data_IF_639332661750
#
_entry.id   IF_639332661750
#
_cell.length_a   1.000
_cell.length_b   1.000
_cell.length_c   1.000
_cell.angle_alpha   90.00
_cell.angle_beta   90.00
_cell.angle_gamma   90.00
#
_symmetry.space_group_name_H-M   'P 1'
#
loop_
_entity.id
_entity.type
_entity.pdbx_description
1 polymer ?
#
# COMPACT_ATOMS: atom_id res chain seq x y z
N UNK A 1 33.63 16.18 -9.27
CA UNK A 1 33.51 16.31 -7.85
C UNK A 1 32.13 16.93 -7.04
N UNK A 2 31.52 16.22 -6.29
CA UNK A 2 30.45 16.55 -5.51
C UNK A 2 29.98 17.82 -4.95
N UNK A 3 31.28 18.37 -4.92
CA UNK A 3 31.13 19.88 -4.26
C UNK A 3 32.41 19.81 -2.87
N UNK A 4 32.49 21.03 -2.50
CA UNK A 4 33.33 21.39 -1.90
C UNK A 4 32.73 21.68 -0.33
N UNK A 5 33.59 21.58 0.54
CA UNK A 5 33.28 21.89 2.13
C UNK A 5 34.51 22.24 3.10
N UNK A 6 34.18 23.27 3.73
CA UNK A 6 35.16 23.89 4.78
C UNK A 6 35.02 23.35 6.35
N UNK A 7 36.23 22.95 6.54
CA UNK A 7 35.81 22.58 7.75
C UNK A 7 35.42 22.94 9.23
N UNK A 8 35.22 22.57 9.92
CA UNK A 8 34.62 23.36 10.95
C UNK A 8 35.93 23.86 12.17
N UNK A 9 35.69 24.29 13.31
CA UNK A 9 36.79 24.91 14.38
C UNK A 9 37.33 23.15 15.04
N UNK A 10 36.64 22.58 15.04
CA UNK A 10 36.93 21.27 15.85
C UNK A 10 37.59 20.51 14.33
N UNK A 11 38.32 20.39 13.37
CA UNK A 11 38.28 19.98 12.26
C UNK A 11 37.45 18.89 11.93
N UNK A 12 36.42 18.96 11.89
CA UNK A 12 34.96 18.16 11.60
C UNK A 12 34.30 18.58 10.29
N UNK A 13 33.97 18.09 9.49
CA UNK A 13 32.98 18.47 8.59
C UNK A 13 31.91 17.53 7.86
N UNK A 14 31.02 18.56 7.64
CA UNK A 14 29.28 17.51 6.87
C UNK A 14 29.04 18.08 6.21
N UNK A 15 29.06 16.93 5.01
CA UNK A 15 28.34 17.34 3.67
C UNK A 15 26.85 16.22 3.28
N UNK A 16 25.98 16.61 3.06
CA UNK A 16 24.61 16.56 2.67
C UNK A 16 24.62 16.64 0.90
N UNK A 17 24.41 15.42 0.54
CA UNK A 17 23.94 15.49 -1.03
C UNK A 17 22.97 14.53 -1.39
N UNK A 18 22.14 14.32 -2.51
CA UNK A 18 20.87 13.62 -2.98
C UNK A 18 21.51 13.25 -3.75
N UNK A 19 21.33 11.59 -4.38
CA UNK A 19 21.72 11.29 -5.66
C UNK A 19 20.90 10.87 -6.61
N UNK A 20 21.46 11.62 -7.62
CA UNK A 20 20.52 11.41 -8.63
C UNK A 20 20.27 10.56 -9.43
N UNK A 21 21.48 9.50 -9.13
CA UNK A 21 21.90 8.40 -9.86
C UNK A 21 21.98 7.32 -9.57
N UNK A 22 21.08 5.87 -9.80
CA UNK A 22 20.96 4.56 -9.38
C UNK A 22 22.13 4.21 -9.81
N UNK A 23 22.76 3.03 -8.57
CA UNK A 23 23.85 2.03 -9.17
C UNK A 23 25.00 2.15 -7.91
N UNK A 24 25.98 1.33 -8.09
CA UNK A 24 27.53 1.16 -7.30
C UNK A 24 27.78 2.89 -7.03
N UNK A 25 27.90 3.52 -6.24
CA UNK A 25 28.22 4.17 -6.29
C UNK A 25 29.66 4.28 -5.35
N UNK A 26 31.42 5.19 -5.82
CA UNK A 26 32.21 4.92 -5.06
C UNK A 26 32.66 6.43 -4.58
N UNK A 27 32.37 6.92 -2.97
CA UNK A 27 32.51 8.23 -2.80
C UNK A 27 34.04 8.37 -1.95
N UNK A 28 34.64 9.31 -2.32
CA UNK A 28 36.42 9.63 -1.55
C UNK A 28 36.21 11.28 -1.60
N UNK A 29 36.83 11.58 -0.21
CA UNK A 29 37.22 12.89 0.11
C UNK A 29 38.88 12.93 -0.35
N UNK A 30 39.09 14.05 -0.90
CA UNK A 30 40.43 14.58 -1.26
C UNK A 30 40.54 15.93 -0.68
N UNK A 31 41.86 16.15 0.62
CA UNK A 31 42.16 17.26 0.95
C UNK A 31 43.42 17.96 0.28
N UNK A 32 43.35 18.80 -0.29
CA UNK A 32 44.63 19.53 -0.94
C UNK A 32 45.78 19.96 -0.45
N UNK A 33 45.46 19.79 0.83
CA UNK A 33 47.02 20.25 1.11
C UNK A 33 46.97 21.92 2.26
N UNK A 34 47.59 22.15 2.80
CA UNK A 34 48.16 23.67 3.29
C UNK A 34 49.68 23.56 3.37
N UNK A 35 50.18 25.31 3.87
CA UNK A 35 51.78 24.97 3.82
C UNK A 35 52.39 24.49 4.48
N UNK A 36 51.69 24.01 5.93
CA UNK A 36 51.80 23.04 6.88
C UNK A 36 51.80 21.91 7.27
N UNK A 37 50.55 21.09 6.37
CA UNK A 37 50.27 19.48 6.18
C UNK A 37 50.42 19.04 4.88
N UNK A 38 50.33 18.32 4.54
CA UNK A 38 50.54 17.38 3.10
C UNK A 38 49.36 17.04 2.30
N UNK A 39 48.38 17.29 1.38
CA UNK A 39 47.18 16.67 0.68
C UNK A 39 46.94 15.17 1.25
N UNK A 40 45.80 14.79 1.01
CA UNK A 40 45.38 13.78 1.89
C UNK A 40 44.30 13.06 1.21
N UNK A 41 43.70 11.94 1.50
CA UNK A 41 42.85 11.09 0.58
C UNK A 41 42.37 10.15 1.29
N UNK A 42 40.82 10.31 1.76
CA UNK A 42 40.53 9.31 1.99
C UNK A 42 40.13 7.86 1.35
N UNK A 43 39.69 7.36 2.27
CA UNK A 43 39.64 5.53 1.76
C UNK A 43 38.33 5.64 1.19
N UNK A 44 37.77 4.89 -0.02
CA UNK A 44 36.68 4.94 -0.96
C UNK A 44 35.57 4.25 0.11
N UNK A 45 34.51 4.54 -0.13
CA UNK A 45 33.20 4.32 0.44
C UNK A 45 32.72 3.68 -0.75
N UNK A 46 31.95 2.67 -0.82
CA UNK A 46 30.83 2.14 -1.83
C UNK A 46 29.40 1.92 -0.86
N UNK A 47 28.55 3.04 -2.04
CA UNK A 47 27.24 2.76 -1.54
C UNK A 47 26.39 2.16 -2.43
N UNK A 48 25.95 1.76 -2.52
CA UNK A 48 24.44 1.20 -3.62
C UNK A 48 23.24 2.27 -3.56
N UNK A 49 23.37 2.97 -4.35
CA UNK A 49 21.62 3.74 -3.83
C UNK A 49 20.85 2.63 -5.47
N UNK A 50 19.78 2.14 -4.96
CA UNK A 50 18.82 1.79 -5.78
C UNK A 50 17.49 2.49 -5.93
N UNK A 51 16.99 2.64 -7.26
CA UNK A 51 15.73 3.52 -7.80
C UNK A 51 14.80 2.79 -6.93
N UNK A 52 14.20 3.04 -5.54
CA UNK A 52 13.29 2.72 -4.47
C UNK A 52 12.24 3.53 -5.53
N UNK A 53 11.10 2.63 -5.79
CA UNK A 53 9.97 3.16 -6.26
C UNK A 53 9.13 4.18 -4.87
N UNK A 54 9.30 5.56 -4.82
CA UNK A 54 8.80 6.21 -3.58
C UNK A 54 7.11 5.67 -3.42
N UNK A 55 6.54 5.58 -1.96
CA UNK A 55 5.23 5.94 -1.85
C UNK A 55 5.08 7.60 -1.62
N UNK A 56 5.02 8.30 -3.03
CA UNK A 56 4.29 9.33 -3.54
C UNK A 56 3.47 10.21 -2.33
N UNK A 57 2.74 9.49 -1.89
CA UNK A 57 1.58 10.44 -1.14
C UNK A 57 1.55 9.99 -0.11
N UNK A 58 2.21 8.70 0.41
CA UNK A 58 2.72 8.79 1.84
C UNK A 58 3.65 9.99 2.57
N UNK A 59 4.96 9.54 1.42
CA UNK A 59 6.26 10.47 1.52
C UNK A 59 5.47 12.10 2.06
N UNK A 60 4.72 12.64 1.14
CA UNK A 60 3.90 13.87 1.39
C UNK A 60 3.69 14.12 2.36
N UNK A 61 2.41 13.12 3.26
CA UNK A 61 1.45 12.97 3.93
C UNK A 61 2.55 13.17 5.60
N UNK A 62 3.36 12.48 5.81
CA UNK A 62 4.45 12.21 6.75
C UNK A 62 5.65 12.95 6.40
N UNK A 63 6.14 13.94 5.83
CA UNK A 63 7.07 14.35 5.43
C UNK A 63 8.29 14.18 5.35
N UNK A 64 8.39 12.58 5.03
CA UNK A 64 10.08 12.12 5.25
C UNK A 64 9.73 10.54 4.56
N UNK A 65 10.54 10.11 3.96
CA UNK A 65 10.60 8.76 3.50
C UNK A 65 11.11 7.42 4.33
N UNK A 66 12.14 8.26 5.50
CA UNK A 66 12.21 7.58 6.68
C UNK A 66 11.13 7.63 8.13
N UNK A 67 9.80 8.43 7.49
CA UNK A 67 9.21 8.28 8.38
C UNK A 67 8.66 6.91 8.85
N UNK A 68 8.59 6.14 10.57
CA UNK A 68 7.93 4.81 10.75
C UNK A 68 6.83 4.44 9.76
N UNK A 69 6.01 5.18 8.96
CA UNK A 69 4.75 4.69 8.35
C UNK A 69 5.33 4.26 6.94
N UNK A 70 6.10 5.18 6.51
CA UNK A 70 6.42 4.97 5.08
C UNK A 70 7.51 3.71 5.05
N UNK A 71 7.86 3.69 6.10
CA UNK A 71 9.13 2.55 6.07
C UNK A 71 8.66 1.23 6.28
N UNK A 72 7.40 1.03 6.88
CA UNK A 72 6.47 -0.05 7.21
C UNK A 72 6.06 -0.17 5.91
N UNK A 73 5.40 0.70 5.38
CA UNK A 73 4.37 0.53 4.03
C UNK A 73 5.78 0.15 2.75
N UNK A 74 7.04 0.57 2.64
CA UNK A 74 7.82 0.11 1.80
C UNK A 74 8.32 -1.09 2.32
N UNK A 75 8.72 -1.77 3.37
CA UNK A 75 9.03 -3.07 4.15
C UNK A 75 8.14 -3.81 3.93
N UNK A 76 6.76 -3.30 4.11
CA UNK A 76 5.52 -4.45 3.56
C UNK A 76 5.51 -4.66 2.25
N UNK A 77 5.89 -3.95 1.26
CA UNK A 77 5.65 -3.95 -0.23
C UNK A 77 6.93 -4.87 -0.51
N UNK A 78 7.89 -4.51 -0.10
CA UNK A 78 9.78 -4.71 -0.73
C UNK A 78 9.71 -6.36 0.08
N UNK A 79 9.59 -6.22 1.02
CA UNK A 79 9.83 -7.53 1.96
C UNK A 79 9.17 -9.09 2.17
N UNK A 80 7.77 -8.23 2.02
CA UNK A 80 6.49 -9.30 1.95
C UNK A 80 6.06 -9.82 0.22
N UNK A 81 4.98 -8.76 -0.19
CA UNK A 81 4.68 -9.00 -1.34
C UNK A 81 5.36 -9.01 -2.42
N UNK A 82 6.47 -8.34 -2.75
CA UNK A 82 6.94 -8.29 -3.92
C UNK A 82 8.06 -9.48 -3.73
N UNK A 83 8.23 -10.30 -2.84
CA UNK A 83 9.17 -12.08 -2.81
C UNK A 83 8.48 -12.69 -3.42
N UNK A 84 6.97 -12.88 -3.53
CA UNK A 84 5.99 -13.59 -4.00
C UNK A 84 5.65 -13.48 -5.63
N UNK A 85 5.62 -14.78 -6.61
CA UNK A 85 5.05 -14.44 -7.85
C UNK A 85 3.97 -13.82 -8.00
N UNK A 86 2.59 -13.63 -7.25
CA UNK A 86 1.68 -13.56 -7.25
C UNK A 86 1.70 -11.84 -6.83
N UNK A 87 2.04 -11.65 -5.92
CA UNK A 87 2.54 -10.50 -5.02
C UNK A 87 3.06 -9.24 -6.03
N UNK A 88 4.53 -10.12 -6.28
CA UNK A 88 4.58 -9.28 -7.69
C UNK A 88 4.23 -8.55 -9.12
N UNK A 89 3.54 -9.65 -9.56
CA UNK A 89 2.60 -9.21 -10.64
C UNK A 89 1.76 -8.41 -9.72
N UNK A 90 0.68 -8.59 -8.73
CA UNK A 90 -0.19 -7.37 -8.40
C UNK A 90 0.88 -6.23 -8.45
N UNK A 91 1.91 -5.59 -7.57
CA UNK A 91 2.83 -4.66 -7.37
C UNK A 91 2.90 -4.17 -8.79
N UNK A 92 3.03 -4.94 -9.91
CA UNK A 92 2.78 -4.56 -11.25
C UNK A 92 1.91 -3.40 -11.57
N UNK A 93 0.71 -4.36 -11.66
CA UNK A 93 -0.85 -3.84 -11.96
C UNK A 93 -0.84 -2.41 -11.09
N UNK A 94 -1.46 -2.06 -9.78
CA UNK A 94 -0.91 -1.53 -9.06
C UNK A 94 -0.51 -0.39 -9.11
N UNK A 95 1.09 -0.49 -9.25
CA UNK A 95 1.99 0.72 -9.52
C UNK A 95 1.73 1.17 -10.97
N UNK A 96 1.19 0.66 -12.11
CA UNK A 96 0.84 1.49 -13.10
C UNK A 96 -0.31 2.19 -12.37
N UNK A 97 -0.92 1.89 -12.23
CA UNK A 97 -2.53 3.31 -11.41
C UNK A 97 -1.73 3.62 -10.21
N UNK A 98 -1.15 3.63 -9.80
CA UNK A 98 -0.77 4.15 -8.35
C UNK A 98 0.25 5.36 -9.20
N UNK A 99 1.03 5.12 -9.48
CA UNK A 99 2.00 6.39 -10.12
C UNK A 99 1.37 7.56 -11.43
N UNK A 100 0.12 6.61 -12.28
CA UNK A 100 -0.38 7.88 -12.75
C UNK A 100 -0.93 9.41 -13.04
N UNK A 101 -0.76 9.09 -10.74
CA UNK A 101 -1.47 10.07 -10.71
C UNK A 101 -0.87 10.37 -8.83
N UNK A 102 -0.21 10.03 -8.48
CA UNK A 102 0.38 10.09 -7.28
C UNK A 102 1.10 11.16 -7.13
N UNK A 103 1.85 11.38 -7.89
CA UNK A 103 2.88 12.62 -8.13
C UNK A 103 1.82 14.08 -8.25
N UNK A 104 1.04 14.23 -8.68
CA UNK A 104 0.68 15.22 -8.66
C UNK A 104 -0.12 15.59 -7.56
N UNK A 105 -0.98 14.10 -7.36
CA UNK A 105 -1.83 14.30 -5.42
C UNK A 105 -0.53 14.66 -4.59
N UNK A 106 0.61 14.17 -4.94
CA UNK A 106 1.51 14.41 -3.78
C UNK A 106 1.70 15.91 -3.46
N UNK A 107 2.38 16.01 -4.86
CA UNK A 107 2.64 17.84 -4.52
C UNK A 107 1.38 18.96 -3.97
N UNK A 108 0.19 18.35 -4.59
CA UNK A 108 -0.60 19.43 -3.60
C UNK A 108 -0.66 19.03 -2.20
N UNK A 109 -0.23 17.76 -1.57
CA UNK A 109 -0.29 17.28 -0.16
C UNK A 109 0.75 18.08 0.22
N UNK A 110 1.99 18.60 -0.29
CA UNK A 110 3.10 18.51 0.36
C UNK A 110 2.62 20.34 0.74
N UNK A 111 2.34 20.97 -0.22
CA UNK A 111 1.73 22.31 -0.32
C UNK A 111 0.88 23.09 0.50
N UNK A 112 0.33 22.20 1.42
CA UNK A 112 -1.23 21.99 2.30
C UNK A 112 -1.32 21.65 3.48
N UNK A 113 -0.79 22.18 4.38
CA UNK A 113 -0.87 21.60 5.88
C UNK A 113 -2.32 20.89 6.05
N UNK A 114 -3.37 21.53 5.65
CA UNK A 114 -4.79 20.78 6.41
C UNK A 114 -4.69 19.24 5.25
N UNK A 115 -4.32 19.79 4.45
CA UNK A 115 -4.55 18.15 3.42
C UNK A 115 -3.42 16.91 3.92
N UNK A 116 -2.09 17.64 3.98
CA UNK A 116 -1.28 16.88 4.73
C UNK A 116 -2.41 16.29 5.94
N UNK A 117 -2.87 17.29 6.86
CA UNK A 117 -3.26 16.50 8.35
C UNK A 117 -4.60 15.33 7.82
N UNK A 118 -5.50 15.75 6.68
CA UNK A 118 -6.75 14.83 6.30
C UNK A 118 -6.18 13.84 5.95
N UNK A 119 -4.88 13.88 5.28
CA UNK A 119 -4.07 12.56 4.64
C UNK A 119 -4.02 11.74 5.59
N UNK A 120 -3.17 12.21 6.87
CA UNK A 120 -2.80 11.19 7.91
C UNK A 120 -4.09 10.53 8.49
N UNK A 121 -5.17 11.66 8.89
CA UNK A 121 -6.52 10.18 9.25
C UNK A 121 -6.96 9.47 8.13
N UNK A 122 -6.59 9.91 6.92
CA UNK A 122 -7.06 8.57 6.00
C UNK A 122 -5.99 7.54 5.94
N UNK A 123 -4.73 7.87 5.59
CA UNK A 123 -4.11 6.74 5.43
C UNK A 123 -3.89 5.74 7.12
N UNK A 124 -4.07 6.48 8.10
CA UNK A 124 -3.96 5.80 9.44
C UNK A 124 -4.89 4.43 9.98
N UNK A 125 -6.42 4.16 8.82
CA UNK A 125 -7.14 2.55 9.28
C UNK A 125 -6.16 2.03 7.93
N UNK A 126 -5.64 2.20 7.22
CA UNK A 126 -5.23 2.16 5.66
C UNK A 126 -3.70 1.39 6.23
N UNK A 127 -3.08 1.66 7.31
CA UNK A 127 -1.69 1.17 7.55
C UNK A 127 -2.17 0.30 8.75
N UNK A 128 -3.02 0.47 9.96
CA UNK A 128 -3.28 -0.33 10.44
C UNK A 128 -3.75 -1.38 9.81
N UNK A 129 -4.58 -1.94 8.33
CA UNK A 129 -5.29 -2.77 7.93
C UNK A 129 -4.08 -3.68 7.29
N UNK A 130 -2.88 -2.88 7.04
CA UNK A 130 -1.67 -3.67 6.35
C UNK A 130 -1.04 -4.23 7.78
N UNK A 131 -0.75 -3.44 8.38
CA UNK A 131 0.19 -4.06 10.15
C UNK A 131 -1.18 -5.79 10.15
N UNK A 132 -2.28 -5.50 10.43
CA UNK A 132 -3.10 -6.77 10.61
C UNK A 132 -2.63 -7.97 9.65
N UNK A 133 -2.66 -7.42 8.09
CA UNK A 133 -2.47 -8.51 7.38
C UNK A 133 -1.01 -8.67 7.35
N UNK A 134 -0.04 -7.89 7.69
CA UNK A 134 1.31 -8.50 7.81
C UNK A 134 1.32 -9.25 9.21
N UNK A 135 0.35 -9.58 10.08
CA UNK A 135 0.49 -10.01 11.15
C UNK A 135 -0.19 -11.38 10.99
N UNK A 136 -1.01 -11.29 9.75
CA UNK A 136 -1.37 -12.87 9.25
C UNK A 136 -0.63 -13.48 8.47
N UNK A 137 -0.10 -12.44 7.75
CA UNK A 137 1.26 -13.69 6.88
C UNK A 137 2.00 -14.03 7.61
N UNK A 138 2.99 -13.55 8.17
CA UNK A 138 3.74 -14.35 9.32
C UNK A 138 3.50 -15.23 9.58
N UNK A 139 1.87 -15.01 10.94
CA UNK A 139 1.19 -16.12 11.52
C UNK A 139 0.97 -17.88 10.32
N UNK A 140 0.36 -17.28 9.64
CA UNK A 140 0.13 -18.43 8.93
C UNK A 140 1.87 -18.89 7.59
N UNK A 141 2.48 -18.14 7.21
CA UNK A 141 3.35 -18.68 6.16
C UNK A 141 4.24 -19.78 6.26
N UNK A 142 4.84 -20.36 7.62
CA UNK A 142 5.47 -21.55 7.67
C UNK A 142 4.61 -22.58 7.38
N UNK A 143 3.34 -22.45 7.65
CA UNK A 143 2.22 -23.60 7.14
C UNK A 143 1.55 -24.24 5.94
N UNK A 144 1.29 -22.57 4.87
CA UNK A 144 0.62 -22.80 3.62
C UNK A 144 1.87 -22.64 2.61
N UNK A 145 3.12 -21.73 3.37
CA UNK A 145 3.93 -21.40 1.71
C UNK A 145 3.59 -19.78 1.49
N UNK A 146 4.28 -19.26 1.25
CA UNK A 146 4.58 -17.71 0.90
C UNK A 146 3.35 -17.49 -0.27
N UNK A 147 3.13 -18.27 -1.51
CA UNK A 147 2.70 -17.51 -2.22
C UNK A 147 0.66 -17.43 -1.60
N UNK A 148 0.77 -18.33 -1.13
CA UNK A 148 -0.86 -19.10 -0.36
C UNK A 148 -1.30 -17.47 0.79
N UNK A 149 0.51 -17.76 1.74
CA UNK A 149 0.05 -16.49 2.98
C UNK A 149 -0.18 -15.27 2.21
N UNK A 150 0.58 -14.61 0.82
CA UNK A 150 0.55 -13.52 0.35
C UNK A 150 -0.52 -13.32 0.10
N UNK A 151 -1.52 -14.41 -0.63
CA UNK A 151 -3.01 -13.88 -1.50
C UNK A 151 -4.02 -14.02 0.21
N UNK A 152 -3.36 -14.54 1.20
CA UNK A 152 -3.94 -14.39 2.17
C UNK A 152 -4.17 -13.03 2.89
N UNK A 153 -2.98 -12.57 3.45
CA UNK A 153 -2.61 -11.24 3.64
C UNK A 153 -3.38 -10.22 2.80
N UNK A 154 -3.18 -10.33 1.88
CA UNK A 154 -3.89 -9.70 0.55
C UNK A 154 -5.37 -9.31 0.42
N UNK A 155 -6.33 -10.52 0.96
CA UNK A 155 -7.50 -10.98 1.09
C UNK A 155 -8.07 -10.15 2.81
N UNK A 156 -7.11 -10.11 3.61
CA UNK A 156 -7.11 -9.46 5.11
C UNK A 156 -7.32 -7.99 4.75
N UNK A 157 -6.26 -7.28 3.99
CA UNK A 157 -5.85 -6.04 3.80
C UNK A 157 -7.27 -5.53 3.01
N UNK A 158 -7.49 -6.24 2.15
CA UNK A 158 -8.48 -5.44 0.85
C UNK A 158 -9.56 -5.77 1.81
N UNK A 159 -10.30 -6.41 2.50
CA UNK A 159 -11.58 -7.14 3.44
C UNK A 159 -11.64 -5.77 4.49
N UNK A 160 -10.59 -5.57 4.96
CA UNK A 160 -10.36 -4.68 5.99
C UNK A 160 -10.31 -3.03 5.73
N UNK A 161 -9.69 -3.26 4.36
CA UNK A 161 -9.74 -1.78 3.58
C UNK A 161 -11.00 -1.35 3.23
N UNK A 162 -12.05 -2.28 2.61
CA UNK A 162 -13.26 -2.19 2.05
C UNK A 162 -13.95 -2.06 3.24
N UNK A 163 -14.17 -2.64 4.30
CA UNK A 163 -14.72 -2.56 5.28
C UNK A 163 -14.73 -0.89 5.86
N UNK A 164 -13.71 -0.31 6.24
CA UNK A 164 -13.48 1.07 6.64
C UNK A 164 -13.76 1.94 5.83
N UNK A 165 -13.26 1.64 4.34
CA UNK A 165 -13.72 2.97 3.53
C UNK A 165 -14.89 3.15 2.97
N UNK A 166 -15.38 1.85 2.48
CA UNK A 166 -16.56 1.47 1.40
C UNK A 166 -17.68 1.43 2.14
N UNK A 167 -17.51 1.53 3.65
CA UNK A 167 -19.12 1.22 4.46
C UNK A 167 -19.75 2.73 4.28
N UNK A 168 -18.70 3.61 4.88
CA UNK A 168 -19.50 5.06 4.96
C UNK A 168 -19.96 5.70 3.67
N UNK A 169 -19.29 5.02 2.79
CA UNK A 169 -19.69 5.48 1.52
C UNK A 169 -20.85 4.86 0.75
N UNK A 170 -21.11 3.57 1.27
CA UNK A 170 -22.45 2.87 0.85
C UNK A 170 -23.78 3.36 2.22
N UNK A 171 -22.98 4.03 2.99
CA UNK A 171 -24.47 3.91 3.63
C UNK A 171 -24.48 5.31 3.67
N UNK A 172 -23.59 6.32 3.04
CA UNK A 172 -24.34 7.68 2.31
C UNK A 172 -24.96 7.71 1.07
N UNK A 173 -24.76 6.46 0.52
CA UNK A 173 -25.38 5.78 -0.82
C UNK A 173 -26.59 5.38 -0.41
N UNK A 174 -27.04 4.55 0.81
CA UNK A 174 -28.45 4.18 0.88
C UNK A 174 -29.30 5.58 1.61
N UNK A 175 -28.25 6.23 2.56
CA UNK A 175 -29.00 7.77 2.85
C UNK A 175 -29.76 8.49 1.97
N UNK A 176 -28.93 8.45 0.40
CA UNK A 176 -29.20 9.58 -0.41
C UNK A 176 -30.73 9.07 -1.60
N UNK A 177 -29.93 7.68 -1.38
CA UNK A 177 -31.11 7.11 -2.35
C UNK A 177 -32.16 6.77 -1.63
N UNK A 178 -32.59 6.73 -0.61
CA UNK A 178 -33.81 6.73 0.75
C UNK A 178 -34.51 8.31 0.44
N UNK A 179 -34.04 8.96 0.01
CA UNK A 179 -34.46 10.88 0.32
C UNK A 179 -34.78 11.38 -1.43
N UNK A 180 -34.23 10.22 -2.83
CA UNK A 180 -35.05 10.15 -3.96
C UNK A 180 -34.65 8.56 -4.28
N UNK A 181 -36.22 8.25 -4.02
CA UNK A 181 -36.39 6.90 -4.50
C UNK A 181 -35.55 6.67 -5.87
N UNK A 182 -34.84 6.13 -6.50
CA UNK A 182 -34.41 5.65 -7.87
C UNK A 182 -35.41 4.65 -8.13
N UNK A 183 -36.53 4.80 -9.29
CA UNK A 183 -37.49 4.45 -9.72
C UNK A 183 -36.75 2.60 -10.63
N UNK A 184 -36.74 1.96 -10.17
CA UNK A 184 -36.26 0.91 -11.26
C UNK A 184 -34.93 -0.03 -10.98
N UNK A 185 -34.51 0.36 -9.79
CA UNK A 185 -33.48 -0.97 -9.90
C UNK A 185 -33.32 -1.21 -8.85
N UNK A 186 -34.56 -2.70 -8.59
CA UNK A 186 -34.40 -3.64 -7.10
C UNK A 186 -33.19 -4.41 -7.09
N UNK A 187 -31.90 -4.04 -6.75
CA UNK A 187 -31.12 -4.80 -6.64
C UNK A 187 -31.32 -5.81 -5.35
N UNK A 188 -31.01 -7.26 -5.69
CA UNK A 188 -31.27 -7.70 -4.12
C UNK A 188 -29.96 -8.04 -3.82
N UNK A 189 -29.62 -7.64 -2.57
CA UNK A 189 -28.26 -7.77 -1.67
C UNK A 189 -27.95 -9.07 -1.70
N UNK A 190 -28.57 -9.94 -1.84
CA UNK A 190 -28.00 -11.47 -1.79
C UNK A 190 -27.48 -11.78 -3.05
N UNK A 191 -28.23 -11.40 -4.58
CA UNK A 191 -27.58 -12.02 -5.54
C UNK A 191 -25.84 -11.30 -5.54
N UNK A 192 -25.98 -10.12 -5.10
CA UNK A 192 -24.61 -9.12 -5.54
C UNK A 192 -23.80 -9.87 -4.47
N UNK A 193 -24.18 -10.09 -3.30
CA UNK A 193 -23.37 -11.27 -2.27
C UNK A 193 -23.06 -12.72 -3.10
N UNK A 194 -23.61 -13.00 -3.64
CA UNK A 194 -23.42 -14.43 -4.65
C UNK A 194 -22.83 -13.77 -6.14
N UNK A 195 -22.60 -13.28 -6.61
CA UNK A 195 -22.00 -12.76 -7.69
C UNK A 195 -20.32 -12.30 -7.45
N UNK A 196 -20.87 -11.71 -6.06
CA UNK A 196 -19.06 -11.49 -5.30
C UNK A 196 -18.38 -12.49 -5.11
N UNK A 197 -19.16 -13.36 -4.34
CA UNK A 197 -18.56 -14.87 -3.85
C UNK A 197 -17.66 -15.70 -4.99
N UNK A 198 -18.68 -15.67 -6.24
CA UNK A 198 -18.11 -16.43 -7.21
C UNK A 198 -17.32 -15.85 -7.99
N UNK A 199 -17.18 -14.67 -8.08
CA UNK A 199 -16.06 -13.99 -8.91
C UNK A 199 -14.92 -14.04 -8.13
N UNK A 200 -15.11 -13.89 -6.72
CA UNK A 200 -13.61 -14.54 -5.27
C UNK A 200 -13.68 -15.81 -5.75
N UNK A 201 -13.76 -16.41 -5.87
CA UNK A 201 -13.68 -17.99 -5.94
C UNK A 201 -13.20 -18.25 -7.44
N UNK A 202 -13.50 -17.53 -8.23
CA UNK A 202 -12.80 -17.60 -9.91
C UNK A 202 -11.59 -16.72 -10.36
N UNK A 203 -11.66 -15.77 -9.42
CA UNK A 203 -10.33 -15.55 -9.43
C UNK A 203 -8.97 -15.79 -8.98
N UNK A 204 -9.76 -16.51 -7.63
CA UNK A 204 -8.66 -17.27 -6.93
C UNK A 204 -8.28 -19.08 -8.07
N UNK A 205 -9.14 -19.26 -8.57
CA UNK A 205 -8.99 -20.18 -9.12
C UNK A 205 -7.55 -20.05 -10.46
N UNK A 206 -8.19 -18.60 -11.10
CA UNK A 206 -7.67 -18.35 -11.72
C UNK A 206 -6.25 -17.55 -11.92
N UNK A 207 -5.48 -17.17 -10.28
CA UNK A 207 -4.67 -16.55 -9.87
C UNK A 207 -3.58 -18.41 -9.59
N UNK A 208 -4.17 -19.44 -9.44
CA UNK A 208 -3.56 -20.77 -9.18
C UNK A 208 -3.49 -21.09 -10.34
N UNK A 209 -3.83 -21.33 -11.44
CA UNK A 209 -3.42 -21.14 -12.61
C UNK A 209 -2.45 -20.70 -13.23
N UNK A 210 -2.90 -19.01 -13.10
CA UNK A 210 -1.61 -17.97 -13.67
C UNK A 210 0.00 -18.37 -12.72
N UNK A 211 -0.36 -18.94 -11.72
CA UNK A 211 1.01 -19.57 -10.73
C UNK A 211 1.82 -20.55 -11.08
N UNK A 212 0.53 -21.80 -11.35
CA UNK A 212 1.07 -22.97 -12.15
C UNK A 212 2.05 -22.98 -13.39
N UNK A 213 1.01 -21.79 -14.23
CA UNK A 213 1.83 -21.82 -15.56
C UNK A 213 2.72 -20.25 -16.09
N UNK A 214 2.78 -19.77 -14.71
CA UNK A 214 3.81 -18.51 -14.82
C UNK A 214 3.62 -17.84 -16.12
N UNK A 215 1.94 -17.58 -16.16
CA UNK A 215 1.59 -16.63 -16.67
C UNK A 215 1.28 -14.91 -15.78
N UNK A 216 1.97 -14.00 -16.49
CA UNK A 216 2.16 -12.80 -15.55
C UNK A 216 1.06 -11.50 -16.16
N UNK A 217 0.08 -12.02 -17.04
CA UNK A 217 -0.70 -11.23 -17.41
C UNK A 217 -1.86 -11.41 -16.75
N UNK A 218 -2.39 -13.18 -16.79
CA UNK A 218 -3.21 -13.38 -15.84
C UNK A 218 -3.18 -13.78 -14.36
N UNK A 219 -1.56 -13.00 -14.07
CA UNK A 219 -1.87 -12.99 -12.78
C UNK A 219 -1.78 -11.55 -12.29
N UNK A 220 -1.70 -10.95 -12.87
CA UNK A 220 -1.76 -9.07 -12.79
C UNK A 220 -3.68 -9.39 -12.74
N UNK A 221 -4.09 -9.49 -13.86
CA UNK A 221 -5.78 -9.16 -13.64
C UNK A 221 -6.42 -10.05 -12.64
N UNK A 222 -6.04 -11.24 -12.55
CA UNK A 222 -6.76 -11.97 -11.53
C UNK A 222 -6.67 -11.15 -9.73
N UNK A 223 -4.97 -11.01 -9.63
CA UNK A 223 -5.14 -10.37 -8.40
C UNK A 223 -5.63 -9.32 -8.39
N UNK A 224 -5.83 -8.42 -9.41
CA UNK A 224 -6.40 -7.21 -9.04
C UNK A 224 -7.58 -7.65 -9.18
N UNK A 225 -8.23 -8.19 -9.81
CA UNK A 225 -9.91 -8.86 -9.29
C UNK A 225 -10.41 -8.95 -8.31
N UNK A 226 -9.31 -9.99 -7.54
CA UNK A 226 -9.84 -10.44 -6.11
C UNK A 226 -9.71 -9.46 -5.04
N UNK A 227 -8.48 -8.90 -5.02
CA UNK A 227 -8.76 -7.46 -4.18
C UNK A 227 -9.68 -6.92 -4.37
N UNK A 228 -10.54 -6.53 -5.91
CA UNK A 228 -11.59 -5.18 -5.81
C UNK A 228 -12.95 -6.50 -5.03
N UNK A 229 -12.34 -7.50 -5.73
CA UNK A 229 -13.96 -8.39 -5.58
C UNK A 229 -13.93 -8.12 -3.53
N UNK A 230 -13.10 -8.83 -3.36
CA UNK A 230 -12.60 -8.47 -1.67
C UNK A 230 -12.79 -7.64 -0.45
N UNK A 231 -12.48 -6.28 -1.71
CA UNK A 231 -12.73 -4.84 -0.75
C UNK A 231 -14.30 -4.72 -0.89
N UNK A 232 -14.95 -5.07 -2.02
CA UNK A 232 -17.06 -4.79 -2.02
C UNK A 232 -17.47 -5.58 -1.17
N UNK A 233 -17.01 -6.95 -1.35
CA UNK A 233 -17.74 -8.07 -0.42
C UNK A 233 -17.89 -7.50 1.16
N UNK A 234 -16.48 -7.13 1.12
CA UNK A 234 -16.98 -6.38 2.64
C UNK A 234 -17.80 -5.68 3.28
N UNK A 235 -18.37 -4.49 3.06
CA UNK A 235 -19.38 -3.59 3.07
C UNK A 235 -20.67 -4.71 2.58
N UNK A 236 -20.81 -5.25 1.73
CA UNK A 236 -21.91 -6.11 1.65
C UNK A 236 -22.74 -7.04 2.63
N UNK A 237 -21.13 -8.03 3.37
CA UNK A 237 -21.72 -8.88 4.33
C UNK A 237 -22.05 -8.21 5.41
N UNK A 238 -21.33 -7.28 5.45
CA UNK A 238 -21.34 -6.42 7.27
C UNK A 238 -23.08 -5.50 7.25
N UNK A 239 -23.39 -4.92 6.22
CA UNK A 239 -24.98 -4.95 5.64
C UNK A 239 -26.15 -5.69 5.90
N UNK A 240 -25.36 -6.74 5.65
CA UNK A 240 -26.53 -8.15 5.80
C UNK A 240 -26.63 -8.50 7.31
N UNK A 241 -25.16 -8.76 7.89
CA UNK A 241 -25.95 -9.32 9.32
C UNK A 241 -26.39 -8.17 10.15
N UNK A 242 -26.29 -6.88 10.03
CA UNK A 242 -26.97 -5.51 10.46
C UNK A 242 -28.50 -5.78 10.15
N UNK A 243 -28.82 -6.10 8.72
CA UNK A 243 -30.09 -6.53 8.44
C UNK A 243 -30.54 -7.53 9.49
N UNK A 244 -29.75 -8.64 9.30
CA UNK A 244 -30.16 -9.71 10.17
C UNK A 244 -30.85 -9.84 11.45
N UNK A 245 -29.62 -8.97 12.35
CA UNK A 245 -29.60 -8.45 13.58
C UNK A 245 -31.14 -8.28 13.91
N UNK A 246 -31.16 -6.66 13.24
CA UNK A 246 -32.73 -5.84 13.27
C UNK A 246 -33.81 -6.57 12.74
N UNK A 247 -33.85 -7.78 11.97
CA UNK A 247 -34.90 -8.32 11.78
C UNK A 247 -35.40 -9.41 12.64
N UNK A 248 -34.10 -10.00 13.85
CA UNK A 248 -34.47 -10.67 14.92
C UNK A 248 -34.63 -9.81 15.98
N UNK A 249 -34.51 -9.01 16.43
CA UNK A 249 -34.62 -7.59 17.34
C UNK A 249 -35.72 -7.26 17.30
N UNK A 250 -36.52 -7.46 16.06
CA UNK A 250 -38.23 -6.81 16.00
C UNK A 250 -39.11 -8.57 15.97
N UNK A 251 -38.36 -9.26 15.69
CA UNK A 251 -39.14 -10.49 16.54
C UNK A 251 -39.17 -10.74 17.62
N UNK A 252 -38.16 -11.02 18.20
CA UNK A 252 -38.20 -10.85 19.99
C UNK A 252 -39.29 -9.87 20.74
N UNK A 253 -39.11 -8.65 19.78
CA UNK A 253 -40.35 -7.54 20.42
C UNK A 253 -41.56 -8.13 20.35
N UNK A 254 -41.80 -8.78 19.39
CA UNK A 254 -43.67 -9.21 19.17
C UNK A 254 -43.70 -10.47 19.71
N UNK A 255 -42.28 -10.99 20.37
CA UNK A 255 -43.32 -12.39 21.07
C UNK A 255 -42.99 -12.42 22.52
#
# INVERSE_FOLDING_TARGET
VLGYVATDKNGAFTFVWTAEITGELSLRVRWEGSREFKEAVSNEVSIRVKEERKCFIATATYGSELSPEVSFLRGFRDNIVKKTFLGSCFMEGFNAIYYSFSPHIASIIEENAILRNLMKVLLYPLILSLKVSAGAFFAVNPYIGTEAAVVLAGFVASSLIGALYMLPIVLLAIYITRRRPLTGISISLNNILKALTVLLLLSLFAMATASYIQNVAMAICSSLLFVSASALASPAILLRLLRDVDIRNIRSKNS
#
